data_IF_519802859271
#
_entry.id   IF_519802859271
#
_cell.length_a   1.000
_cell.length_b   1.000
_cell.length_c   1.000
_cell.angle_alpha   90.00
_cell.angle_beta   90.00
_cell.angle_gamma   90.00
#
_symmetry.space_group_name_H-M   'P 1'
#
loop_
_entity.id
_entity.type
_entity.pdbx_description
1 polymer ?
#
# COMPACT_ATOMS: atom_id res chain seq x y z
N UNK A 1 -0.37 24.08 -8.10
CA UNK A 1 0.71 23.04 -7.98
C UNK A 1 0.38 21.34 -7.45
N UNK A 2 -0.49 21.50 -6.13
CA UNK A 2 -0.66 20.48 -5.28
C UNK A 2 -2.06 19.72 -5.97
N UNK A 3 -2.66 19.88 -6.47
CA UNK A 3 -3.98 19.19 -7.37
C UNK A 3 -3.58 18.24 -7.81
N UNK A 4 -2.88 18.22 -8.61
CA UNK A 4 -1.78 17.58 -9.97
C UNK A 4 -1.14 16.40 -9.39
N UNK A 5 -0.77 16.20 -8.08
CA UNK A 5 0.43 15.46 -7.48
C UNK A 5 -0.47 14.27 -6.73
N UNK A 6 -1.87 14.87 -6.19
CA UNK A 6 -3.17 14.36 -5.68
C UNK A 6 -3.38 12.82 -6.17
N UNK A 7 -4.34 13.33 -7.50
CA UNK A 7 -4.13 12.45 -8.66
C UNK A 7 -3.60 11.08 -8.87
N UNK A 8 -2.73 10.87 -8.67
CA UNK A 8 -1.63 10.39 -9.12
C UNK A 8 -0.87 9.39 -7.60
N UNK A 9 -1.43 9.77 -6.28
CA UNK A 9 -1.10 9.29 -5.12
C UNK A 9 -1.57 7.78 -5.43
N UNK A 10 -0.22 7.17 -4.45
CA UNK A 10 -0.84 5.36 -4.86
C UNK A 10 -1.40 5.75 -3.53
N UNK A 11 -2.79 4.62 -3.12
CA UNK A 11 -3.82 4.44 -2.50
C UNK A 11 -3.45 3.16 -1.96
N UNK A 12 -3.84 2.04 -2.83
CA UNK A 12 -3.36 0.80 -2.84
C UNK A 12 -2.15 0.13 -3.71
N UNK A 13 -1.78 -0.72 -2.88
CA UNK A 13 -0.33 -1.46 -3.69
C UNK A 13 -0.49 -2.58 -3.50
N UNK A 14 0.35 -3.37 -4.81
CA UNK A 14 -0.09 -4.95 -4.45
C UNK A 14 1.40 -5.54 -5.21
N UNK A 15 1.37 -6.50 -4.41
CA UNK A 15 3.08 -7.57 -5.03
C UNK A 15 2.63 -8.65 -4.44
N UNK A 16 3.05 -10.10 -5.87
CA UNK A 16 3.42 -9.07 -6.83
C UNK A 16 2.38 -8.57 -7.48
N UNK A 17 2.65 -7.93 -8.73
CA UNK A 17 2.06 -7.74 -9.75
C UNK A 17 1.17 -8.28 -10.66
N UNK A 18 0.06 -8.38 -10.56
CA UNK A 18 -0.72 -9.59 -10.55
C UNK A 18 -0.90 -10.36 -12.05
N UNK A 19 -0.31 -9.01 -12.95
CA UNK A 19 -1.06 -9.11 -14.53
C UNK A 19 0.56 -9.17 -15.41
N UNK A 20 1.31 -9.00 -14.71
CA UNK A 20 2.96 -8.52 -14.88
C UNK A 20 3.77 -9.83 -15.16
N UNK A 21 4.05 -9.72 -16.61
CA UNK A 21 4.37 -11.14 -17.14
C UNK A 21 5.68 -11.29 -16.15
N UNK A 22 6.44 -12.87 -16.00
CA UNK A 22 7.69 -12.44 -15.00
C UNK A 22 9.12 -12.87 -15.87
N UNK A 23 9.13 -12.06 -17.27
CA UNK A 23 10.31 -12.06 -17.64
C UNK A 23 10.10 -10.61 -18.02
N UNK A 24 9.36 -10.08 -18.20
CA UNK A 24 9.18 -8.36 -17.54
C UNK A 24 9.84 -8.16 -16.39
N UNK A 25 9.56 -9.16 -15.64
CA UNK A 25 9.54 -8.25 -14.27
C UNK A 25 10.45 -8.77 -13.71
N UNK A 26 11.40 -9.66 -13.91
CA UNK A 26 13.23 -9.82 -14.06
C UNK A 26 14.10 -8.85 -14.38
N UNK A 27 13.23 -8.51 -15.82
CA UNK A 27 14.54 -7.40 -16.77
C UNK A 27 14.49 -6.21 -16.34
N UNK A 28 12.58 -6.21 -15.10
CA UNK A 28 12.68 -4.34 -14.69
C UNK A 28 14.06 -4.70 -13.24
N UNK A 29 13.64 -5.64 -12.58
CA UNK A 29 14.32 -6.03 -11.65
C UNK A 29 15.77 -6.00 -11.52
N UNK A 30 16.35 -7.01 -12.81
CA UNK A 30 17.71 -6.54 -13.03
C UNK A 30 18.52 -5.38 -13.77
N UNK A 31 17.16 -4.18 -14.45
CA UNK A 31 17.67 -3.01 -14.63
C UNK A 31 17.63 -1.91 -13.20
N UNK A 32 16.88 -2.37 -12.52
CA UNK A 32 17.13 -1.49 -10.99
C UNK A 32 18.28 -2.12 -10.42
N UNK A 33 18.79 -3.23 -10.50
CA UNK A 33 19.65 -3.72 -9.52
C UNK A 33 20.88 -3.09 -10.19
N UNK A 34 21.34 -3.11 -11.81
CA UNK A 34 22.38 -2.36 -12.25
C UNK A 34 22.68 -1.50 -12.42
N UNK A 35 21.30 -0.46 -11.77
CA UNK A 35 21.17 0.86 -11.37
C UNK A 35 21.83 1.52 -10.24
N UNK A 36 21.25 0.02 -9.32
CA UNK A 36 21.99 0.56 -8.16
C UNK A 36 23.44 0.45 -7.99
N UNK A 37 24.26 -0.39 -8.34
CA UNK A 37 25.34 -1.46 -8.81
C UNK A 37 26.24 0.10 -9.45
N UNK A 38 25.64 0.62 -10.22
CA UNK A 38 26.35 1.79 -11.25
C UNK A 38 26.95 2.77 -10.18
N UNK A 39 25.94 3.29 -9.54
CA UNK A 39 26.01 4.17 -8.62
C UNK A 39 26.77 4.01 -7.01
N UNK A 40 27.03 2.24 -6.60
CA UNK A 40 27.66 1.63 -5.33
C UNK A 40 26.31 2.42 -4.43
N UNK A 41 25.45 1.79 -4.58
CA UNK A 41 24.11 2.59 -3.42
C UNK A 41 24.10 1.15 -2.34
N UNK A 42 24.40 2.10 -0.93
CA UNK A 42 23.86 0.58 -0.15
C UNK A 42 22.70 1.47 0.66
N UNK A 43 22.31 0.28 1.25
CA UNK A 43 21.02 0.56 1.78
C UNK A 43 19.53 0.11 1.23
N UNK A 44 18.73 0.49 1.94
CA UNK A 44 17.30 -0.17 1.21
C UNK A 44 16.91 1.43 0.55
N UNK A 45 16.48 0.81 -1.30
CA UNK A 45 15.65 2.12 -2.14
C UNK A 45 14.48 1.30 -3.05
N UNK A 46 14.00 2.40 -3.55
CA UNK A 46 12.88 1.99 -4.57
C UNK A 46 12.93 2.43 -5.81
N UNK A 47 13.50 1.93 -7.02
CA UNK A 47 13.27 2.10 -8.29
C UNK A 47 11.84 2.07 -8.87
N UNK A 48 11.20 3.24 -9.55
CA UNK A 48 10.71 3.38 -9.75
C UNK A 48 10.38 3.13 -11.62
N UNK A 49 9.46 2.64 -12.13
CA UNK A 49 9.28 2.13 -13.54
C UNK A 49 7.85 2.53 -14.18
N UNK A 50 7.52 3.13 -15.31
CA UNK A 50 6.43 2.76 -16.08
C UNK A 50 6.41 1.55 -17.02
N UNK A 51 5.32 0.82 -17.09
CA UNK A 51 5.47 -0.15 -18.29
C UNK A 51 4.13 0.12 -19.08
N UNK A 52 4.22 0.20 -20.26
CA UNK A 52 3.12 -0.14 -21.23
C UNK A 52 2.22 -1.20 -21.96
N UNK A 53 1.58 -1.24 -22.30
CA UNK A 53 0.82 -2.38 -22.55
C UNK A 53 1.47 -3.45 -23.85
N UNK A 54 2.56 -2.91 -24.01
CA UNK A 54 3.68 -3.80 -25.46
C UNK A 54 4.71 -4.13 -24.28
N UNK A 55 4.94 -3.97 -23.20
CA UNK A 55 6.02 -4.52 -22.04
C UNK A 55 6.86 -3.37 -21.92
N UNK A 56 7.12 -2.61 -22.88
CA UNK A 56 8.07 -1.55 -22.82
C UNK A 56 8.52 -1.17 -21.05
N UNK A 57 9.14 -0.87 -20.62
CA UNK A 57 9.63 0.06 -19.43
C UNK A 57 10.07 1.03 -19.60
N UNK A 58 10.09 2.35 -18.93
CA UNK A 58 10.97 3.28 -18.19
C UNK A 58 11.07 3.82 -17.13
N UNK A 59 12.50 3.83 -16.89
CA UNK A 59 12.96 4.12 -15.37
C UNK A 59 12.08 6.02 -15.04
N UNK A 60 11.48 6.39 -13.95
CA UNK A 60 10.79 7.31 -13.19
C UNK A 60 11.83 8.25 -12.67
N UNK A 61 11.76 7.22 -11.68
CA UNK A 61 13.00 7.71 -11.03
C UNK A 61 13.37 6.75 -9.32
N UNK A 62 14.39 6.86 -8.86
CA UNK A 62 14.62 6.38 -7.27
C UNK A 62 14.29 6.92 -5.97
N UNK A 63 13.76 6.12 -5.37
CA UNK A 63 14.02 6.99 -3.70
C UNK A 63 15.11 6.21 -3.21
N UNK A 64 16.04 6.91 -2.80
CA UNK A 64 17.42 6.19 -1.69
C UNK A 64 16.92 6.09 -0.30
N UNK A 65 15.33 5.31 0.12
CA UNK A 65 15.38 5.56 1.58
C UNK A 65 13.75 4.27 1.34
N UNK A 66 13.90 3.93 2.31
CA UNK A 66 12.29 2.55 2.79
C UNK A 66 11.16 3.84 2.66
N UNK A 67 10.45 3.12 1.57
CA UNK A 67 8.73 3.53 0.87
C UNK A 67 7.72 3.22 1.91
N UNK A 68 6.59 3.94 2.01
CA UNK A 68 5.46 3.61 2.66
C UNK A 68 4.73 1.81 2.20
N UNK A 69 5.36 1.68 1.02
CA UNK A 69 4.86 0.70 0.13
C UNK A 69 5.50 -0.70 0.85
N UNK A 70 6.80 -0.36 1.36
CA UNK A 70 7.53 -1.72 1.74
C UNK A 70 6.69 -2.79 2.06
N UNK A 71 6.00 -2.65 2.80
CA UNK A 71 4.85 -4.02 3.52
C UNK A 71 4.59 -5.03 2.92
N UNK A 72 4.37 -4.82 1.55
CA UNK A 72 3.52 -5.65 0.68
C UNK A 72 5.23 -6.83 0.38
N UNK A 73 6.29 -5.94 -0.08
CA UNK A 73 7.19 -6.90 -0.70
C UNK A 73 7.47 -7.35 1.09
N UNK A 74 7.41 -7.31 2.38
CA UNK A 74 7.75 -7.51 3.74
C UNK A 74 7.35 -9.05 3.57
N UNK A 75 5.69 -8.81 3.14
CA UNK A 75 4.32 -9.79 3.44
C UNK A 75 4.70 -11.39 2.55
N UNK A 76 5.02 -10.88 1.12
CA UNK A 76 5.40 -11.99 0.32
C UNK A 76 7.17 -12.63 0.36
N UNK A 77 7.58 -11.98 0.97
CA UNK A 77 9.30 -12.10 1.31
C UNK A 77 9.69 -12.83 2.49
N UNK A 78 8.91 -12.30 3.44
CA UNK A 78 9.33 -12.41 4.70
C UNK A 78 10.69 -11.74 5.47
N UNK A 79 11.00 -10.47 4.69
CA UNK A 79 12.11 -9.74 4.58
C UNK A 79 11.55 -8.74 5.46
N UNK A 80 12.46 -8.25 6.66
CA UNK A 80 12.12 -7.17 7.23
C UNK A 80 13.20 -6.55 6.70
N UNK A 81 12.67 -5.64 6.04
CA UNK A 81 13.40 -4.35 4.77
C UNK A 81 14.18 -3.20 5.84
N UNK A 82 13.12 -2.52 7.06
CA UNK A 82 13.60 -2.15 7.85
C UNK A 82 15.02 -2.25 8.80
N UNK A 83 14.83 -3.75 9.57
CA UNK A 83 15.87 -4.19 10.06
C UNK A 83 17.01 -4.48 9.32
N UNK A 84 16.81 -5.05 7.68
CA UNK A 84 18.31 -5.25 7.02
C UNK A 84 18.41 -3.78 6.67
N UNK A 85 18.10 -2.61 6.49
CA UNK A 85 19.03 -1.26 6.48
C UNK A 85 19.81 -0.84 7.67
N UNK A 86 19.50 -1.30 9.00
CA UNK A 86 19.51 -1.05 9.71
C UNK A 86 21.11 -2.11 10.19
N UNK A 87 20.99 -3.42 9.62
CA UNK A 87 22.33 -3.91 9.64
C UNK A 87 22.98 -3.84 9.22
N UNK A 88 22.82 -3.23 7.56
CA UNK A 88 23.49 -2.85 6.10
C UNK A 88 24.35 -1.56 7.09
N UNK A 89 23.64 -0.97 7.50
CA UNK A 89 24.23 0.75 8.12
C UNK A 89 25.17 0.09 9.41
N UNK A 90 25.09 -0.76 9.77
CA UNK A 90 26.29 -1.45 10.65
C UNK A 90 27.23 -2.01 10.35
N UNK A 91 27.16 -2.00 9.06
CA UNK A 91 28.13 -2.75 7.99
C UNK A 91 28.73 -4.23 7.59
N UNK A 92 27.29 -4.62 7.99
CA UNK A 92 26.58 -6.17 7.64
C UNK A 92 26.69 -5.79 5.74
N UNK A 93 27.29 -7.10 5.61
CA UNK A 93 26.99 -7.87 4.27
C UNK A 93 25.37 -8.18 4.04
N UNK A 94 25.04 -8.27 2.92
CA UNK A 94 23.37 -8.77 2.70
C UNK A 94 23.57 -10.49 2.69
N UNK A 95 25.08 -11.41 2.57
CA UNK A 95 25.89 -12.56 3.01
C UNK A 95 25.28 -13.11 4.45
N UNK A 96 25.84 -11.70 5.07
CA UNK A 96 25.96 -12.07 6.80
C UNK A 96 24.10 -11.93 7.27
N UNK A 97 23.60 -11.11 6.65
CA UNK A 97 22.04 -11.23 7.31
C UNK A 97 21.21 -12.04 6.33
N UNK A 98 21.55 -12.85 5.84
CA UNK A 98 21.02 -14.30 4.77
C UNK A 98 20.17 -13.43 3.76
N UNK A 99 20.51 -12.55 2.83
CA UNK A 99 19.37 -11.47 2.15
C UNK A 99 20.37 -11.66 0.32
N UNK A 100 21.11 -12.73 0.60
CA UNK A 100 21.13 -13.33 -0.94
C UNK A 100 20.44 -13.28 -1.63
N UNK A 101 20.44 -12.50 -3.02
CA UNK A 101 19.30 -13.21 -3.92
C UNK A 101 18.65 -14.34 -4.06
N UNK A 102 19.78 -15.40 -4.32
CA UNK A 102 18.97 -16.76 -4.46
C UNK A 102 18.14 -17.43 -3.11
N UNK A 103 18.25 -16.91 -1.86
CA UNK A 103 17.66 -17.17 -0.76
C UNK A 103 16.28 -16.52 -0.78
N UNK A 104 16.19 -15.20 -1.26
CA UNK A 104 14.80 -14.42 -1.52
C UNK A 104 13.58 -15.36 -2.41
N UNK A 105 12.68 -15.61 -1.93
CA UNK A 105 11.35 -16.37 -2.43
C UNK A 105 10.46 -15.62 -2.15
N UNK A 106 9.33 -15.71 -3.41
CA UNK A 106 8.08 -14.46 -3.15
C UNK A 106 7.37 -16.03 -2.60
N UNK A 107 6.05 -15.76 -1.81
CA UNK A 107 5.42 -16.52 -1.62
C UNK A 107 3.62 -15.75 -1.25
N UNK A 108 3.12 -16.35 -2.40
CA UNK A 108 2.06 -15.62 -2.25
C UNK A 108 1.33 -14.19 -2.76
N UNK A 109 0.47 -13.51 -2.45
CA UNK A 109 -0.04 -12.39 -2.62
C UNK A 109 -0.38 -11.03 -1.42
N UNK A 110 0.22 -10.17 -1.67
CA UNK A 110 0.15 -8.87 -0.39
C UNK A 110 -0.64 -7.80 -1.11
N UNK A 111 -1.85 -6.96 -0.16
CA UNK A 111 -1.86 -6.19 -0.68
C UNK A 111 -2.24 -4.77 0.38
N UNK A 112 -1.69 -3.54 0.26
CA UNK A 112 -1.64 -2.67 0.81
C UNK A 112 -2.62 -1.76 0.77
N UNK A 113 -3.71 -1.07 1.75
CA UNK A 113 -4.43 0.02 1.38
C UNK A 113 -3.59 1.25 2.30
N UNK A 114 -3.18 1.94 2.09
CA UNK A 114 -3.03 3.29 2.66
C UNK A 114 -4.40 4.40 3.38
N UNK A 115 -5.12 3.83 4.43
CA UNK A 115 -6.19 4.53 5.42
C UNK A 115 -5.27 6.23 5.67
N UNK A 116 -5.92 6.89 4.88
CA UNK A 116 -5.90 8.35 5.14
C UNK A 116 -6.91 9.02 5.94
N UNK A 117 -6.63 9.99 6.02
CA UNK A 117 -7.69 11.13 7.15
C UNK A 117 -8.12 12.34 5.74
N UNK A 118 -8.58 11.70 4.87
CA UNK A 118 -9.43 12.55 3.88
C UNK A 118 -10.11 12.00 3.48
N UNK A 119 -11.43 13.09 2.73
CA UNK A 119 -12.47 12.99 2.16
C UNK A 119 -12.73 12.72 0.48
N UNK A 120 -13.03 11.69 -0.05
CA UNK A 120 -13.37 11.54 -1.09
C UNK A 120 -14.36 11.95 -2.05
N UNK A 121 -15.41 12.36 -1.15
CA UNK A 121 -16.19 13.06 -1.67
C UNK A 121 -15.94 14.52 -2.14
N UNK A 122 -15.26 14.92 -1.38
CA UNK A 122 -14.26 16.51 -1.44
C UNK A 122 -12.96 16.41 -2.08
N UNK A 123 -13.12 15.63 -2.99
CA UNK A 123 -11.49 15.64 -3.68
C UNK A 123 -10.69 14.77 -2.67
N UNK A 124 -10.63 14.53 -2.11
CA UNK A 124 -9.56 13.85 -0.51
C UNK A 124 -9.15 14.91 -0.52
N UNK A 125 -9.66 15.72 -0.07
CA UNK A 125 -9.53 16.75 1.35
C UNK A 125 -8.86 15.96 2.45
N UNK A 126 -7.79 16.73 3.31
CA UNK A 126 -7.50 16.81 4.15
C UNK A 126 -8.80 16.64 5.56
N UNK A 127 -8.75 16.00 5.88
CA UNK A 127 -9.62 16.16 7.67
C UNK A 127 -9.06 15.86 8.66
N UNK A 128 -9.29 17.27 9.83
CA UNK A 128 -9.05 17.29 11.02
C UNK A 128 -10.18 17.58 12.01
N UNK A 129 -9.25 16.69 12.80
CA UNK A 129 -10.01 16.66 14.13
C UNK A 129 -9.39 15.47 15.57
N UNK A 130 -10.12 15.16 16.49
CA UNK A 130 -9.58 14.12 17.53
C UNK A 130 -10.71 13.17 17.24
N UNK A 131 -9.83 11.88 16.91
CA UNK A 131 -10.49 10.44 16.89
C UNK A 131 -10.91 9.88 18.37
N UNK A 132 -12.53 10.27 17.68
CA UNK A 132 -13.57 9.48 19.32
C UNK A 132 -13.50 7.65 18.87
N UNK A 133 -13.30 7.15 18.03
CA UNK A 133 -13.28 6.05 17.97
C UNK A 133 -12.34 5.55 17.23
N UNK A 134 -11.31 4.28 17.29
CA UNK A 134 -10.31 3.73 16.58
C UNK A 134 -10.62 2.37 17.20
N UNK A 135 -10.99 1.19 16.14
CA UNK A 135 -11.11 0.16 15.76
C UNK A 135 -10.39 -0.80 14.99
N UNK A 136 -9.72 -1.22 14.75
CA UNK A 136 -8.47 -1.67 13.56
C UNK A 136 -9.04 -3.34 13.76
N UNK A 137 -9.14 -3.91 12.18
CA UNK A 137 -9.04 -5.38 12.48
C UNK A 137 -7.99 -6.13 12.70
N UNK A 138 -7.88 -7.04 12.78
CA UNK A 138 -7.32 -8.19 13.43
C UNK A 138 -7.01 -9.35 12.64
N UNK A 139 -6.41 -10.81 13.19
CA UNK A 139 -6.52 -11.63 12.39
C UNK A 139 -5.02 -12.28 11.42
N UNK A 140 -5.55 -13.62 11.37
CA UNK A 140 -3.89 -13.87 10.43
C UNK A 140 -4.07 -13.37 9.05
N UNK A 141 -2.89 -13.18 8.60
CA UNK A 141 -2.63 -12.17 6.98
C UNK A 141 -3.32 -10.81 7.46
N UNK A 142 -3.52 -10.28 8.01
CA UNK A 142 -3.73 -8.61 8.76
C UNK A 142 -2.53 -7.70 9.18
N UNK A 143 -1.85 -6.82 8.35
CA UNK A 143 -0.89 -6.59 9.52
C UNK A 143 -1.35 -5.02 9.34
N UNK A 144 -1.14 -4.47 10.41
CA UNK A 144 -0.80 -2.58 10.47
C UNK A 144 0.36 -1.85 10.80
N UNK A 145 0.38 -1.02 10.17
CA UNK A 145 1.41 -0.08 10.35
C UNK A 145 0.81 1.22 10.41
N UNK A 146 0.63 1.63 11.94
CA UNK A 146 0.13 2.85 12.59
C UNK A 146 0.39 3.17 13.97
N UNK A 147 0.20 4.66 14.37
CA UNK A 147 0.52 4.70 15.86
C UNK A 147 -0.07 5.73 16.14
N UNK A 148 -1.82 5.27 15.96
CA UNK A 148 -2.46 6.31 16.59
C UNK A 148 -4.13 5.56 17.62
N UNK A 149 -4.55 6.47 18.23
CA UNK A 149 -5.60 5.64 19.27
C UNK A 149 -6.50 6.92 19.16
N UNK A 150 -7.62 6.20 20.51
CA UNK A 150 -8.76 7.36 20.51
C UNK A 150 -8.26 8.42 21.31
N UNK A 151 -8.85 9.61 21.05
CA UNK A 151 -8.52 11.20 21.45
C UNK A 151 -7.17 11.41 20.83
N UNK A 152 -6.32 10.05 20.10
CA UNK A 152 -5.43 11.52 18.51
C UNK A 152 -5.92 12.59 18.06
N UNK A 153 -5.08 13.55 18.19
CA UNK A 153 -5.50 14.54 17.07
C UNK A 153 -4.65 14.62 15.97
N UNK A 154 -5.65 14.69 14.95
CA UNK A 154 -5.71 14.53 13.49
C UNK A 154 -5.40 15.93 12.96
N UNK A 155 -4.04 16.39 13.03
CA UNK A 155 -3.07 17.69 12.42
C UNK A 155 -2.67 18.11 11.14
N UNK A 156 -3.41 18.83 10.41
CA UNK A 156 -3.03 19.76 9.21
C UNK A 156 -1.80 19.84 8.82
N UNK A 157 -0.48 19.82 10.13
CA UNK A 157 0.35 20.17 9.54
C UNK A 157 2.08 18.37 9.46
N UNK A 158 0.99 17.83 9.68
CA UNK A 158 1.48 15.80 9.25
C UNK A 158 0.56 15.42 7.94
N UNK A 159 1.38 14.73 7.32
CA UNK A 159 0.82 13.97 6.50
C UNK A 159 -0.41 12.95 6.75
N UNK A 160 -1.71 13.01 6.30
CA UNK A 160 -2.77 12.56 6.49
C UNK A 160 -3.05 10.68 6.95
N UNK A 161 -1.79 10.18 6.18
CA UNK A 161 -1.63 8.95 6.71
C UNK A 161 -2.05 8.18 7.54
N UNK A 162 -2.84 7.67 8.24
CA UNK A 162 -3.54 7.11 9.78
C UNK A 162 -2.76 5.85 9.79
N UNK A 163 -3.16 4.66 8.85
CA UNK A 163 -2.61 3.73 8.95
C UNK A 163 -2.41 2.90 7.45
N UNK A 164 -1.20 1.78 7.41
CA UNK A 164 -0.96 0.92 6.35
C UNK A 164 -1.64 -0.13 6.81
N UNK A 165 -2.92 -0.75 6.01
CA UNK A 165 -3.32 -2.00 6.36
C UNK A 165 -2.89 -3.14 5.14
N UNK A 166 -2.03 -4.29 5.57
CA UNK A 166 -1.61 -4.77 4.50
C UNK A 166 -2.20 -6.27 4.72
N UNK A 167 -2.82 -6.76 3.57
CA UNK A 167 -3.39 -7.96 3.49
C UNK A 167 -2.60 -9.13 2.80
N UNK A 168 -2.43 -10.40 3.48
CA UNK A 168 -1.07 -11.32 2.49
C UNK A 168 -2.58 -12.48 2.45
N UNK A 169 -2.66 -13.25 1.34
CA UNK A 169 -3.21 -14.39 1.12
C UNK A 169 -2.40 -15.46 0.07
N UNK A 170 -2.81 -16.18 -0.14
CA UNK A 170 -2.08 -17.17 -1.42
C UNK A 170 -2.06 -17.15 -2.45
N UNK A 171 -3.07 -16.52 -2.53
CA UNK A 171 -3.12 -15.39 -4.20
C UNK A 171 -3.84 -14.11 -3.94
N UNK A 172 -4.04 -13.53 -5.30
CA UNK A 172 -4.45 -11.99 -5.36
C UNK A 172 -5.54 -12.08 -4.84
N UNK A 173 -6.29 -13.19 -5.16
CA UNK A 173 -7.90 -13.11 -4.61
C UNK A 173 -7.88 -13.29 -3.73
N UNK A 174 -7.71 -13.99 -2.77
CA UNK A 174 -7.71 -14.34 -1.67
C UNK A 174 -7.58 -12.71 -0.37
N UNK A 175 -5.80 -12.32 -1.39
CA UNK A 175 -5.65 -10.99 -0.61
C UNK A 175 -6.43 -9.60 -0.71
N UNK A 176 -6.88 -9.81 -1.06
CA UNK A 176 -8.49 -9.00 -1.96
C UNK A 176 -9.64 -9.09 -0.84
N UNK A 177 -9.70 -10.46 -0.95
CA UNK A 177 -10.82 -10.84 -0.19
C UNK A 177 -10.63 -10.10 1.39
N UNK A 178 -10.00 -10.73 1.85
CA UNK A 178 -9.37 -10.77 3.37
C UNK A 178 -8.72 -8.77 3.42
N UNK A 179 -8.48 -8.65 2.78
CA UNK A 179 -8.62 -6.61 2.87
C UNK A 179 -10.01 -6.39 2.85
N UNK A 180 -11.22 -7.06 1.96
CA UNK A 180 -12.50 -6.53 2.02
C UNK A 180 -13.18 -6.72 3.59
N UNK A 181 -13.02 -7.71 4.44
CA UNK A 181 -13.03 -8.27 5.27
C UNK A 181 -12.53 -7.44 6.19
N UNK A 182 -11.07 -6.91 6.39
CA UNK A 182 -10.62 -6.28 7.14
C UNK A 182 -11.02 -4.66 7.28
N UNK A 183 -11.19 -4.09 5.78
CA UNK A 183 -11.95 -2.83 6.13
C UNK A 183 -13.19 -2.65 6.28
N UNK A 184 -14.27 -3.61 6.43
CA UNK A 184 -15.62 -3.90 6.87
C UNK A 184 -15.20 -4.10 8.66
N UNK A 185 -14.70 -4.17 9.11
CA UNK A 185 -14.06 -4.09 10.64
C UNK A 185 -13.38 -3.00 10.90
N UNK A 186 -13.36 -2.58 9.91
CA UNK A 186 -12.36 -0.99 10.22
C UNK A 186 -13.14 0.10 11.05
N UNK A 187 -12.72 0.56 11.73
CA UNK A 187 -13.72 1.80 12.46
C UNK A 187 -13.06 2.75 12.66
N UNK A 188 -13.22 3.97 12.24
CA UNK A 188 -12.81 5.36 12.92
C UNK A 188 -13.69 6.31 12.57
N UNK A 189 -13.91 7.42 13.68
CA UNK A 189 -14.83 8.34 14.05
C UNK A 189 -13.88 9.31 14.56
N UNK A 190 -14.41 10.75 14.24
CA UNK A 190 -14.16 12.18 15.03
C UNK A 190 -13.23 12.78 13.61
N UNK A 191 -13.06 11.57 12.40
CA UNK A 191 -12.42 12.58 10.99
C UNK A 191 -13.17 11.71 10.21
N UNK A 192 -13.14 12.31 8.67
CA UNK A 192 -13.30 11.96 7.51
C UNK A 192 -12.13 11.21 7.09
N UNK A 193 -12.25 9.81 6.64
CA UNK A 193 -11.83 8.97 6.08
C UNK A 193 -12.23 8.20 4.72
N UNK A 194 -11.36 8.05 4.22
CA UNK A 194 -10.89 7.30 2.75
C UNK A 194 -11.41 5.56 2.65
N UNK A 195 -11.79 5.05 4.20
CA UNK A 195 -11.98 4.03 4.11
C UNK A 195 -13.37 3.38 2.87
N UNK A 196 -14.33 4.37 3.04
CA UNK A 196 -15.45 3.71 2.16
C UNK A 196 -15.30 3.98 0.59
N UNK A 197 -13.98 4.74 0.59
CA UNK A 197 -13.42 4.73 -1.04
C UNK A 197 -12.61 3.44 -1.58
N UNK A 198 -12.32 3.08 -0.52
CA UNK A 198 -11.60 1.37 -0.01
C UNK A 198 -11.84 0.33 -0.17
N UNK A 199 -13.50 0.66 0.42
CA UNK A 199 -14.49 -0.57 0.28
C UNK A 199 -14.61 -0.46 -0.90
N UNK A 200 -15.70 0.41 -1.71
CA UNK A 200 -15.79 0.21 -2.97
C UNK A 200 -15.06 -0.20 -4.12
N UNK A 201 -13.72 0.61 -4.23
CA UNK A 201 -12.45 0.25 -5.16
C UNK A 201 -12.14 -1.30 -4.80
N UNK A 202 -12.30 -2.26 -3.93
CA UNK A 202 -12.04 -3.53 -3.99
C UNK A 202 -12.96 -4.01 -4.22
N UNK A 203 -14.25 -3.63 -4.48
CA UNK A 203 -15.74 -4.78 -4.76
C UNK A 203 -15.42 -4.15 -6.22
N UNK A 204 -15.27 -3.24 -7.00
CA UNK A 204 -15.16 -3.21 -8.12
C UNK A 204 -14.63 -4.38 -9.28
N UNK A 205 -15.25 -4.74 -10.11
CA UNK A 205 -14.98 -5.91 -10.75
C UNK A 205 -13.73 -5.77 -11.74
N UNK A 206 -13.34 -4.71 -11.84
CA UNK A 206 -12.29 -3.85 -13.07
C UNK A 206 -11.13 -4.55 -12.32
N UNK A 207 -11.41 -3.77 -10.83
CA UNK A 207 -10.28 -3.87 -10.02
C UNK A 207 -9.96 -5.23 -9.38
N UNK A 208 -11.27 -6.11 -9.23
CA UNK A 208 -10.63 -7.56 -8.67
C UNK A 208 -10.23 -8.10 -9.87
N UNK A 209 -10.48 -8.50 -11.29
CA UNK A 209 -10.24 -8.79 -12.22
C UNK A 209 -8.73 -8.40 -12.72
N UNK A 210 -8.15 -7.10 -11.82
CA UNK A 210 -6.81 -6.87 -12.56
C UNK A 210 -6.67 -5.66 -13.66
N UNK A 211 -7.92 -5.63 -13.92
CA UNK A 211 -7.88 -4.67 -15.05
C UNK A 211 -7.57 -3.18 -14.46
N UNK A 212 -6.27 -2.68 -13.99
CA UNK A 212 -6.15 -1.53 -13.54
C UNK A 212 -5.01 -0.83 -14.35
N UNK A 213 -5.13 0.48 -14.43
CA UNK A 213 -4.18 1.52 -15.36
C UNK A 213 -4.24 2.79 -14.52
N UNK A 214 -3.24 3.35 -14.36
CA UNK A 214 -3.10 5.08 -14.16
C UNK A 214 -4.36 6.01 -14.42
N UNK A 215 -5.24 5.50 -15.06
CA UNK A 215 -6.44 6.21 -15.67
C UNK A 215 -7.43 5.86 -15.00
N UNK A 216 -7.84 4.45 -13.98
CA UNK A 216 -8.78 3.64 -14.03
C UNK A 216 -9.52 4.22 -12.85
N UNK A 217 -9.19 5.45 -11.88
CA UNK A 217 -10.04 6.66 -10.90
C UNK A 217 -11.20 7.16 -11.95
N UNK A 218 -10.47 7.44 -12.82
CA UNK A 218 -10.80 9.12 -13.67
C UNK A 218 -12.61 7.90 -14.37
N UNK A 219 -11.78 6.70 -14.96
CA UNK A 219 -13.05 6.20 -15.32
C UNK A 219 -13.81 4.93 -14.43
N UNK A 220 -13.98 4.98 -13.05
CA UNK A 220 -14.35 4.42 -12.29
C UNK A 220 -15.46 6.13 -11.52
N UNK A 221 -15.80 6.94 -11.72
CA UNK A 221 -15.97 8.34 -11.26
C UNK A 221 -16.78 8.24 -9.83
N UNK A 222 -17.77 6.82 -9.90
CA UNK A 222 -19.04 6.56 -8.95
C UNK A 222 -18.14 5.84 -7.43
N UNK A 223 -16.85 5.97 -7.79
CA UNK A 223 -16.04 5.40 -6.36
C UNK A 223 -15.62 6.40 -5.54
N UNK A 224 -15.54 7.43 -5.80
CA UNK A 224 -15.65 8.68 -5.05
C UNK A 224 -17.17 9.49 -4.11
N UNK A 225 -18.00 8.50 -5.23
CA UNK A 225 -19.22 8.83 -4.15
C UNK A 225 -19.77 7.65 -3.49
N UNK A 226 -18.77 7.05 -2.71
CA UNK A 226 -19.14 5.36 -2.02
C UNK A 226 -19.55 6.27 -0.80
N UNK A 227 -20.58 5.67 0.06
CA UNK A 227 -20.88 6.22 1.20
C UNK A 227 -19.78 5.97 2.13
N UNK A 228 -19.61 7.11 3.37
CA UNK A 228 -18.67 6.73 4.13
C UNK A 228 -18.73 5.63 4.77
N UNK A 229 -18.08 5.24 5.66
CA UNK A 229 -17.71 3.86 6.41
C UNK A 229 -18.90 4.06 7.92
N UNK A 230 -19.54 3.63 7.63
CA UNK A 230 -20.87 3.59 8.71
C UNK A 230 -20.50 2.21 9.74
N UNK A 231 -20.57 2.34 11.47
CA UNK A 231 -20.64 1.83 12.24
C UNK A 231 -21.98 1.05 11.98
N UNK A 232 -22.21 -0.40 11.46
CA UNK A 232 -23.03 -0.94 11.64
C UNK A 232 -23.44 -2.10 13.20
N UNK A 233 -21.71 -2.34 13.95
CA UNK A 233 -21.60 -3.16 15.24
C UNK A 233 -22.69 -2.51 15.69
N UNK A 234 -22.76 -1.04 16.01
CA UNK A 234 -23.43 -0.45 16.93
C UNK A 234 -24.84 -0.64 17.11
N UNK A 235 -25.58 -1.35 16.00
CA UNK A 235 -27.07 -1.85 15.72
C UNK A 235 -27.26 -3.62 16.73
N UNK A 236 -26.17 -3.92 16.79
CA UNK A 236 -26.18 -5.35 17.77
C UNK A 236 -26.96 -5.09 19.43
N UNK A 237 -26.25 -3.84 19.52
CA UNK A 237 -26.14 -3.80 20.86
C UNK A 237 -27.44 -2.69 21.14
N UNK A 238 -28.23 -2.48 21.10
CA UNK A 238 -29.52 -1.91 20.89
C UNK A 238 -30.93 -2.91 21.18
#
# INVERSE_FOLDING_TARGET
>A
GDVYKRQHQKVVEIAPAPTLDPELRDRICQDAVKFCEHINYEGAGTVEFLVDERGNHVFIEMNPRVQVEHTVTEEITGVDIVKAQMNIAAGASLEDIHLSQDKISITGSALQCRITTEDPNNGFRPDTGTLTAYRSPGGAGVRLDGATSVGAEVSPNFDSLLVKMTCRGVNFEQAVQRAQRALNEFHVSGVATNIGFLRALLREPDFTQTRVDTGFINAHPHLLKAPPAVDESGRILE
#
